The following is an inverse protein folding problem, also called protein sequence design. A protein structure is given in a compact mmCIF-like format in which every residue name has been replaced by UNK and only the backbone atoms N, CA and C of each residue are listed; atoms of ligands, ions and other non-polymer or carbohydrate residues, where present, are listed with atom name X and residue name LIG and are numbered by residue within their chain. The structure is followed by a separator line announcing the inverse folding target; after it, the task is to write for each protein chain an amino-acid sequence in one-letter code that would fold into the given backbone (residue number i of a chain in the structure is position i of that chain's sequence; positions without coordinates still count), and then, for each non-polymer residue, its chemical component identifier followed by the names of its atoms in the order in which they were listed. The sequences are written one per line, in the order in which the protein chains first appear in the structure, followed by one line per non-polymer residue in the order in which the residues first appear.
data_IF_245021871189
#
_entry.id   IF_245021871189
#
_cell.length_a   1.000
_cell.length_b   1.000
_cell.length_c   1.000
_cell.angle_alpha   90.00
_cell.angle_beta   90.00
_cell.angle_gamma   90.00
#
_symmetry.space_group_name_H-M   'P 1'
#
loop_
_entity.id
_entity.type
_entity.pdbx_description
1 polymer ?
#
# COMPACT_ATOMS: atom_id res chain seq x y z
N UNK A 1 3.76 -4.59 -6.53
CA UNK A 1 2.04 -3.54 -6.52
C UNK A 1 2.41 -2.12 -5.33
N UNK A 2 3.22 -2.06 -4.16
CA UNK A 2 2.93 -1.24 -3.58
C UNK A 2 3.92 0.09 -4.13
N UNK A 3 5.43 0.36 -4.79
CA UNK A 3 5.83 1.17 -4.94
C UNK A 3 4.62 1.60 -6.36
N UNK A 4 4.16 1.16 -7.41
CA UNK A 4 2.98 1.34 -8.68
C UNK A 4 1.89 2.37 -7.84
N UNK A 5 1.37 1.74 -6.75
CA UNK A 5 -0.35 2.33 -5.70
C UNK A 5 0.53 3.33 -5.18
N UNK A 6 1.77 3.39 -4.59
CA UNK A 6 2.69 4.61 -4.17
C UNK A 6 2.40 5.87 -4.91
N UNK A 7 2.95 5.81 -5.76
CA UNK A 7 3.23 6.56 -6.91
C UNK A 7 2.06 7.30 -7.67
N UNK A 8 1.23 6.67 -7.47
CA UNK A 8 -0.42 6.94 -8.26
C UNK A 8 -0.82 7.95 -7.20
N UNK A 9 -0.73 7.50 -5.82
CA UNK A 9 -1.50 8.54 -4.81
C UNK A 9 -0.25 9.10 -4.52
N UNK A 10 0.95 9.02 -4.38
CA UNK A 10 1.67 10.52 -4.31
C UNK A 10 1.30 11.50 -5.61
N UNK A 11 1.26 11.18 -6.39
CA UNK A 11 1.12 12.03 -7.93
C UNK A 11 -0.68 13.04 -7.37
N UNK A 12 -1.57 11.87 -6.94
CA UNK A 12 -2.60 12.43 -6.45
C UNK A 12 -2.65 13.56 -5.12
N UNK A 13 -1.53 14.14 -5.00
CA UNK A 13 -1.41 14.81 -3.86
C UNK A 13 -1.81 14.52 -2.98
N UNK A 14 -1.16 12.72 -2.69
CA UNK A 14 -1.08 12.56 -1.10
C UNK A 14 -0.17 12.64 -0.53
N UNK A 15 -0.31 12.61 1.23
CA UNK A 15 1.01 12.53 1.27
C UNK A 15 1.34 10.90 1.94
N UNK A 16 2.03 10.17 1.00
CA UNK A 16 2.17 9.06 0.96
C UNK A 16 3.74 8.13 1.33
N UNK A 17 4.17 7.25 2.49
CA UNK A 17 5.01 6.70 2.54
C UNK A 17 4.75 5.51 2.37
N UNK A 18 6.39 4.89 1.40
CA UNK A 18 6.38 3.27 1.13
C UNK A 18 6.69 3.06 2.95
N UNK A 19 6.79 1.79 3.14
CA UNK A 19 7.46 1.04 4.02
C UNK A 19 8.13 -0.19 3.55
N UNK A 20 8.94 -0.28 3.76
CA UNK A 20 9.85 -1.91 3.16
C UNK A 20 10.67 -2.42 3.98
N UNK A 21 10.72 -3.43 3.78
CA UNK A 21 12.57 -3.96 4.72
C UNK A 21 13.99 -3.92 3.69
N UNK A 22 13.42 -4.08 2.63
CA UNK A 22 14.49 -3.78 1.62
C UNK A 22 15.31 -2.37 1.59
N UNK A 23 16.56 -2.05 2.88
CA UNK A 23 17.51 -1.31 2.80
C UNK A 23 18.22 -0.48 1.59
N UNK A 24 17.71 -1.42 0.68
CA UNK A 24 18.65 -1.19 -0.64
C UNK A 24 17.42 -0.70 -1.72
N UNK A 25 16.35 -1.30 -1.42
CA UNK A 25 14.98 -0.72 -2.53
C UNK A 25 15.06 1.04 -1.40
N UNK A 26 14.69 1.02 -0.03
CA UNK A 26 14.52 2.25 0.58
C UNK A 26 15.31 3.51 0.45
N UNK A 27 17.05 3.06 0.53
CA UNK A 27 17.86 4.08 -0.07
C UNK A 27 17.91 4.45 -1.34
N UNK A 28 17.69 3.56 -2.51
CA UNK A 28 17.29 4.19 -3.78
C UNK A 28 16.07 4.75 -3.94
N UNK A 29 15.12 5.00 -3.23
CA UNK A 29 14.29 5.80 -3.40
C UNK A 29 14.08 6.96 -2.49
N UNK A 30 15.04 6.85 -1.82
CA UNK A 30 14.96 8.55 -0.89
C UNK A 30 16.39 8.89 -1.26
N UNK A 31 17.20 8.49 -2.68
CA UNK A 31 18.30 9.30 -3.07
C UNK A 31 17.93 9.68 -4.57
N UNK A 32 17.05 8.80 -5.07
CA UNK A 32 16.71 9.13 -6.67
C UNK A 32 14.98 9.20 -6.96
N UNK A 33 14.54 8.55 -6.07
CA UNK A 33 13.32 8.62 -6.38
C UNK A 33 12.32 7.50 -6.78
N UNK A 34 11.20 7.21 -6.57
CA UNK A 34 10.72 5.50 -7.23
C UNK A 34 10.62 5.72 -9.03
N UNK A 35 11.23 5.07 -9.69
CA UNK A 35 10.98 5.00 -11.07
C UNK A 35 10.00 3.86 -11.39
N UNK A 36 8.85 4.15 -12.36
CA UNK A 36 7.57 3.90 -12.68
C UNK A 36 7.79 3.61 -14.23
N UNK A 37 8.05 2.36 -14.49
CA UNK A 37 7.84 2.18 -16.20
C UNK A 37 6.60 1.78 -16.32
N UNK A 38 6.18 2.17 -17.32
CA UNK A 38 4.34 1.95 -17.34
C UNK A 38 4.30 0.51 -18.98
N UNK A 39 3.26 0.35 -19.10
CA UNK A 39 3.46 -0.92 -20.78
C UNK A 39 3.87 -0.93 -21.68
N UNK A 40 3.73 0.73 -22.12
CA UNK A 40 4.98 0.56 -22.90
C UNK A 40 6.13 1.03 -22.69
N UNK A 41 7.10 1.08 -21.77
CA UNK A 41 8.01 1.22 -21.53
C UNK A 41 8.76 2.31 -21.36
N UNK A 42 7.66 3.61 -20.85
CA UNK A 42 7.82 4.98 -20.29
C UNK A 42 8.15 4.92 -19.20
N UNK A 43 9.56 5.22 -18.77
CA UNK A 43 9.84 5.64 -17.88
C UNK A 43 9.47 7.17 -17.17
N UNK A 44 8.79 7.21 -15.80
CA UNK A 44 8.90 8.19 -14.80
C UNK A 44 9.35 7.50 -13.53
N UNK A 45 9.96 9.09 -12.77
CA UNK A 45 10.74 9.42 -11.77
C UNK A 45 9.62 9.89 -10.72
N UNK A 46 9.79 9.63 -9.64
CA UNK A 46 8.66 10.28 -8.92
C UNK A 46 9.14 10.73 -7.10
N UNK A 47 9.43 11.80 -6.97
CA UNK A 47 9.67 11.62 -5.72
C UNK A 47 8.72 11.22 -4.58
N UNK A 48 9.17 10.09 -3.51
CA UNK A 48 8.10 9.74 -2.93
C UNK A 48 9.18 9.42 -1.68
N UNK A 49 8.57 9.76 0.02
CA UNK A 49 9.21 8.95 0.96
C UNK A 49 9.46 7.22 1.18
N UNK A 50 10.15 6.63 1.56
CA UNK A 50 10.32 5.11 1.72
C UNK A 50 10.90 5.59 2.75
N UNK A 51 10.81 4.37 3.63
CA UNK A 51 11.34 4.07 5.00
C UNK A 51 11.62 2.60 5.18
N UNK A 52 12.60 1.92 6.01
CA UNK A 52 12.36 1.06 6.96
C UNK A 52 11.92 0.70 8.24
N UNK A 53 11.73 2.17 9.18
CA UNK A 53 11.50 1.97 10.03
C UNK A 53 9.90 2.33 10.28
N UNK A 54 8.94 1.95 10.70
CA UNK A 54 7.36 1.57 10.78
C UNK A 54 7.22 2.91 11.49
N UNK A 55 7.34 3.71 12.48
CA UNK A 55 8.01 4.51 12.76
C UNK A 55 6.71 5.92 12.11
N UNK A 56 7.47 5.66 10.60
CA UNK A 56 7.70 6.84 9.65
C UNK A 56 6.05 6.76 8.99
N UNK A 57 5.21 5.84 9.10
CA UNK A 57 3.81 6.04 9.44
C UNK A 57 2.95 6.65 9.71
N UNK A 58 3.22 7.49 11.14
CA UNK A 58 2.93 7.96 12.20
C UNK A 58 1.65 8.82 11.64
N UNK A 59 0.52 8.85 12.24
CA UNK A 59 -1.19 9.39 11.73
C UNK A 59 -1.37 8.97 10.39
N UNK A 60 -1.05 8.24 9.55
CA UNK A 60 -1.47 7.76 8.47
C UNK A 60 -2.85 7.58 9.02
N UNK A 61 -3.78 8.34 8.16
CA UNK A 61 -5.36 7.41 8.18
C UNK A 61 -5.91 6.26 7.38
N UNK A 62 -4.84 6.04 6.30
CA UNK A 62 -4.55 4.62 5.45
C UNK A 62 -3.48 3.57 5.43
N UNK A 63 -3.04 2.49 5.79
CA UNK A 63 -2.47 1.74 5.74
C UNK A 63 -2.81 0.62 4.66
N UNK A 64 -2.19 0.67 3.34
CA UNK A 64 -2.34 -0.52 2.42
C UNK A 64 -0.84 -1.70 2.25
N UNK A 65 -1.84 -2.61 2.94
CA UNK A 65 -1.49 -3.76 3.09
C UNK A 65 -1.11 -4.65 1.43
N UNK A 66 0.00 -4.61 1.30
CA UNK A 66 -0.01 -4.96 -0.24
C UNK A 66 1.71 -5.74 -0.14
N UNK A 67 2.07 -6.83 0.89
CA UNK A 67 3.21 -7.47 1.15
C UNK A 67 2.30 -8.74 0.51
N UNK A 68 3.39 -9.82 -0.20
CA UNK A 68 3.46 -11.39 -0.02
C UNK A 68 2.76 -12.04 1.65
N UNK A 69 1.73 -13.31 1.35
CA UNK A 69 0.56 -13.16 2.42
C UNK A 69 1.28 -13.95 3.53
N UNK A 70 2.63 -14.26 3.46
CA UNK A 70 3.25 -14.95 4.72
C UNK A 70 3.64 -14.08 5.57
N UNK A 71 3.65 -12.45 5.33
CA UNK A 71 4.62 -11.14 6.31
C UNK A 71 3.59 -10.10 6.39
N UNK A 72 1.97 -10.53 5.99
CA UNK A 72 0.98 -9.94 6.52
C UNK A 72 0.22 -9.29 7.97
N UNK A 73 0.69 -10.36 8.65
CA UNK A 73 1.11 -10.17 10.50
C UNK A 73 2.11 -9.34 11.07
N UNK A 74 3.17 -9.81 10.49
CA UNK A 74 4.36 -9.35 11.31
C UNK A 74 4.12 -7.73 10.28
N UNK A 75 4.19 -7.06 8.86
CA UNK A 75 3.91 -5.99 8.51
C UNK A 75 3.13 -4.82 9.47
N UNK A 76 1.45 -5.77 9.26
CA UNK A 76 0.53 -4.95 9.75
C UNK A 76 0.76 -4.62 11.90
N UNK A 77 1.10 -5.64 12.37
CA UNK A 77 2.04 -5.72 13.80
C UNK A 77 3.01 -4.53 13.86
N UNK A 78 4.23 -4.19 13.02
CA UNK A 78 4.97 -3.26 13.29
C UNK A 78 4.41 -2.12 12.79
N UNK A 79 3.60 -1.51 12.27
CA UNK A 79 2.70 -0.50 11.56
C UNK A 79 1.90 0.37 12.58
N UNK A 80 0.80 -0.95 13.21
CA UNK A 80 -0.27 -0.06 13.81
C UNK A 80 -0.09 0.48 15.03
N UNK A 81 0.99 0.41 15.95
CA UNK A 81 1.35 1.32 17.35
C UNK A 81 1.63 3.15 16.79
N UNK A 82 1.63 2.96 15.58
CA UNK A 82 2.20 4.08 14.94
C UNK A 82 0.70 4.91 14.14
N UNK A 83 -0.43 4.00 13.47
CA UNK A 83 -1.38 4.83 13.00
C UNK A 83 -1.82 5.11 13.61
N UNK A 84 -2.97 6.26 12.76
CA UNK A 84 -3.96 6.75 13.75
C UNK A 84 -5.00 6.23 14.17
N UNK A 85 -5.48 6.45 15.50
CA UNK A 85 -6.52 5.50 16.00
C UNK A 85 -7.91 5.09 15.18
N UNK A 86 -8.36 5.98 14.11
CA UNK A 86 -9.11 5.90 13.29
C UNK A 86 -8.89 5.25 12.04
N UNK A 87 -7.17 4.77 11.63
CA UNK A 87 -6.81 4.53 10.64
C UNK A 87 -7.24 2.94 10.33
N UNK A 88 -8.06 3.23 9.03
CA UNK A 88 -7.88 2.11 7.88
C UNK A 88 -6.93 1.45 7.23
N UNK A 89 -6.80 0.15 7.60
CA UNK A 89 -6.16 -0.86 6.98
C UNK A 89 -6.81 -1.58 5.64
N UNK A 90 -6.18 -1.15 4.73
CA UNK A 90 -6.71 -1.76 3.01
C UNK A 90 -6.23 -3.24 3.05
N UNK A 91 -6.50 -4.39 2.50
CA UNK A 91 -5.70 -5.48 1.98
C UNK A 91 -6.33 -5.09 0.60
N UNK A 92 -5.21 -5.38 -0.44
CA UNK A 92 -5.30 -5.64 -1.67
C UNK A 92 -4.25 -6.47 -2.18
N UNK A 93 -4.37 -7.61 -1.69
CA UNK A 93 -3.09 -9.06 -1.65
C UNK A 93 -4.64 -9.79 -1.90
N UNK A 94 -3.22 -10.53 -2.82
CA UNK A 94 -4.54 -11.81 -3.76
C UNK A 94 -4.31 -13.08 -2.72
N UNK A 95 -5.71 -13.44 -2.43
CA UNK A 95 -6.40 -14.20 -1.76
C UNK A 95 -7.16 -14.34 -0.13
N UNK A 96 -7.99 -14.66 -0.17
CA UNK A 96 -8.85 -14.23 0.73
C UNK A 96 -8.44 -14.08 2.29
N UNK A 97 -7.80 -15.19 2.96
CA UNK A 97 -6.77 -15.56 4.00
C UNK A 97 -6.08 -13.88 4.70
N UNK A 98 -5.92 -12.83 3.86
CA UNK A 98 -4.98 -11.50 4.57
C UNK A 98 -5.95 -10.83 5.35
N UNK A 99 -7.47 -10.45 5.24
CA UNK A 99 -8.09 -9.59 5.50
C UNK A 99 -8.73 -10.42 6.78
N UNK A 100 -9.06 -11.07 7.03
CA UNK A 100 -8.88 -11.89 8.24
C UNK A 100 -7.88 -11.75 9.37
N UNK A 101 -6.43 -12.64 8.83
CA UNK A 101 -5.25 -11.94 9.56
C UNK A 101 -5.11 -10.56 10.00
N UNK A 102 -5.45 -9.82 8.96
CA UNK A 102 -5.27 -7.90 9.52
C UNK A 102 -6.28 -7.83 10.64
N UNK A 103 -7.39 -8.16 10.31
CA UNK A 103 -8.54 -7.93 11.41
C UNK A 103 -8.38 -9.05 13.12
N UNK A 104 -7.64 -10.16 12.76
CA UNK A 104 -7.04 -10.75 14.17
C UNK A 104 -6.15 -9.55 15.01
N UNK A 105 -5.43 -8.31 14.27
CA UNK A 105 -4.64 -7.77 14.59
C UNK A 105 -5.01 -6.04 15.19
N UNK A 106 -6.16 -6.12 14.19
CA UNK A 106 -6.52 -4.50 14.66
C UNK A 106 -8.21 -4.41 14.74
N UNK A 107 -8.65 -5.54 14.53
CA UNK A 107 -10.21 -5.35 14.86
C UNK A 107 -11.01 -5.66 13.13
N UNK A 108 -11.83 -5.42 13.28
CA UNK A 108 -12.76 -6.02 12.21
C UNK A 108 -13.10 -4.69 11.94
N UNK A 109 -13.47 -3.77 12.53
CA UNK A 109 -13.81 -2.54 12.71
C UNK A 109 -12.74 -1.64 11.70
N UNK A 110 -11.73 -1.76 11.28
CA UNK A 110 -10.45 -1.07 10.95
C UNK A 110 -10.54 -1.57 9.62
N UNK A 111 -10.83 -2.29 9.06
CA UNK A 111 -10.24 -3.68 7.93
C UNK A 111 -11.36 -3.48 7.06
N UNK A 112 -10.74 -2.98 5.39
CA UNK A 112 -11.29 -3.17 4.29
C UNK A 112 -10.69 -4.20 3.77
N UNK A 113 -11.17 -4.83 2.79
CA UNK A 113 -10.54 -5.47 1.50
C UNK A 113 -10.89 -4.98 0.35
N UNK A 114 -10.36 -5.68 -0.70
CA UNK A 114 -10.09 -5.21 -2.02
C UNK A 114 -9.58 -6.17 -2.77
N UNK A 115 -10.06 -6.18 -4.21
CA UNK A 115 -9.59 -7.13 -5.08
C UNK A 115 -8.58 -5.80 -6.45
N UNK A 116 -7.62 -5.66 -6.97
CA UNK A 116 -6.94 -5.17 -7.90
C UNK A 116 -6.46 -5.84 -9.06
N UNK A 117 -7.00 -5.25 -10.47
CA UNK A 117 -6.83 -5.40 -11.83
C UNK A 117 -5.30 -4.75 -12.08
N UNK A 118 -5.22 -3.76 -11.18
CA UNK A 118 -3.36 -3.46 -11.61
C UNK A 118 -2.31 -4.57 -11.33
N UNK A 119 -1.54 -4.43 -12.24
CA UNK A 119 -0.32 -5.83 -11.94
C UNK A 119 1.16 -5.11 -12.09
N UNK A 120 1.85 -4.99 -11.23
CA UNK A 120 3.32 -4.43 -11.19
C UNK A 120 4.33 -5.42 -10.93
N UNK A 121 5.45 -5.42 -11.54
CA UNK A 121 6.49 -5.91 -11.18
C UNK A 121 8.33 -5.36 -10.64
N UNK A 122 8.56 -5.42 -9.39
CA UNK A 122 9.74 -4.81 -8.98
C UNK A 122 11.17 -5.67 -9.98
N UNK A 123 11.26 -4.47 -10.76
CA UNK A 123 12.77 -4.95 -11.86
C UNK A 123 13.87 -4.45 -10.90
N UNK A 124 14.41 -3.56 -10.06
CA UNK A 124 15.05 -3.45 -9.10
C UNK A 124 14.95 -2.85 -7.72
N UNK A 125 15.57 -2.28 -7.59
CA UNK A 125 16.10 -1.14 -6.19
C UNK A 125 15.18 -0.13 -6.32
N UNK A 126 14.05 0.68 -6.30
CA UNK A 126 13.61 1.64 -6.50
C UNK A 126 12.85 1.82 -7.88
N UNK A 127 12.61 0.48 -8.82
CA UNK A 127 12.26 0.56 -9.97
C UNK A 127 11.12 -0.54 -10.16
N UNK A 128 10.34 -0.07 -10.53
CA UNK A 128 8.67 -1.14 -10.68
C UNK A 128 8.28 -0.79 -12.00
N UNK A 129 7.79 -2.21 -12.46
CA UNK A 129 7.33 -1.48 -13.63
C UNK A 129 5.58 -1.92 -13.51
N UNK A 130 4.84 -0.63 -13.72
CA UNK A 130 3.21 -0.88 -13.78
C UNK A 130 2.55 -1.58 -14.59
N UNK A 131 2.49 -3.06 -15.22
CA UNK A 131 2.70 -3.58 -16.33
C UNK A 131 0.74 -3.86 -16.59
N UNK A 132 0.36 -3.88 -15.63
CA UNK A 132 -1.20 -3.87 -15.95
C UNK A 132 -2.11 -3.01 -15.17
N UNK A 133 -3.14 -2.21 -16.22
CA UNK A 133 -4.08 -1.53 -15.61
C UNK A 133 -5.41 -1.89 -15.42
N UNK A 134 -6.61 -1.54 -15.03
CA UNK A 134 -7.60 -2.02 -14.31
C UNK A 134 -7.90 -1.41 -13.51
N UNK A 135 -9.25 -1.85 -12.64
CA UNK A 135 -9.78 -1.87 -11.66
C UNK A 135 -9.67 -1.96 -10.05
N UNK A 136 -9.98 -0.91 -9.40
CA UNK A 136 -9.66 -1.66 -8.01
C UNK A 136 -11.01 -1.34 -7.08
N UNK A 137 -11.65 -2.77 -6.63
CA UNK A 137 -13.13 -2.92 -5.90
C UNK A 137 -12.64 -3.06 -4.38
N UNK A 138 -13.20 -2.33 -3.34
CA UNK A 138 -12.82 -2.15 -2.23
C UNK A 138 -14.37 -2.11 -1.56
N UNK A 139 -14.32 -2.76 -0.40
CA UNK A 139 -15.08 -2.63 0.70
C UNK A 139 -15.35 -3.17 1.65
N UNK A 140 -15.95 -2.29 2.68
CA UNK A 140 -15.92 -2.78 4.58
C UNK A 140 -16.27 -4.29 4.79
N UNK A 141 -15.75 -5.43 5.70
CA UNK A 141 -15.80 -6.80 5.84
C UNK A 141 -17.43 -6.90 6.02
N UNK A 142 -18.27 -6.24 6.35
CA UNK A 142 -19.60 -6.90 7.41
C UNK A 142 -20.01 -6.07 5.73
N UNK A 143 -20.31 -5.63 4.50
CA UNK A 143 -20.56 -4.85 3.30
C UNK A 143 -21.32 -3.90 2.94
N UNK A 144 -20.91 -3.07 4.28
CA UNK A 144 -21.79 -1.78 4.39
C UNK A 144 -21.75 -0.49 4.18
N UNK A 145 -21.98 0.34 2.88
CA UNK A 145 -21.15 1.49 2.21
C UNK A 145 -21.22 2.22 3.55
N UNK A 146 -20.32 2.92 3.40
CA UNK A 146 -19.65 3.72 5.02
C UNK A 146 -19.07 4.85 4.26
N UNK A 147 -18.66 6.27 5.11
CA UNK A 147 -18.31 7.71 4.79
C UNK A 147 -16.53 7.19 4.41
N UNK A 148 -15.73 6.06 5.30
CA UNK A 148 -14.79 6.15 4.95
C UNK A 148 -14.52 5.38 3.92
N UNK A 149 -15.51 4.76 3.64
CA UNK A 149 -15.58 3.46 2.07
C UNK A 149 -15.45 4.61 0.95
N UNK A 150 -16.51 5.64 0.88
CA UNK A 150 -16.14 6.34 -0.31
C UNK A 150 -14.51 7.68 0.31
N UNK A 151 -14.63 7.99 0.96
CA UNK A 151 -13.52 8.75 1.08
C UNK A 151 -12.13 8.07 0.37
N UNK A 152 -12.15 6.72 0.82
CA UNK A 152 -10.60 6.08 0.38
C UNK A 152 -10.87 5.31 -1.38
N UNK A 153 -12.15 5.44 -1.51
CA UNK A 153 -12.27 4.86 -3.00
C UNK A 153 -12.24 6.19 -4.16
N UNK A 154 -11.83 7.39 -3.55
CA UNK A 154 -12.06 8.83 -4.36
C UNK A 154 -10.61 8.70 -4.53
#
# INVERSE_FOLDING_TARGET
MGGALGAKLSKGGNDVTLVDVSRESVETIHKRGLTVEDQAGRLETIAIRASTDPASVRDADLAMVVVKCYHTQAAVESIVPYLNANATVLSLQNGWGNAPRIAAVVGEERVMAGVTYHSATVLGPGHVKHSGRGMTWIGEMDGRMSPRLERVAT
#
